data_IF_372818317014
#
_entry.id   IF_372818317014
#
_cell.length_a   1.000
_cell.length_b   1.000
_cell.length_c   1.000
_cell.angle_alpha   90.00
_cell.angle_beta   90.00
_cell.angle_gamma   90.00
#
_symmetry.space_group_name_H-M   'P 1'
#
loop_
_entity.id
_entity.type
_entity.pdbx_description
1 polymer ?
#
# COMPACT_ATOMS: atom_id res chain seq x y z
N UNK A 1 -7.70 13.74 -14.54
CA UNK A 1 -7.26 12.50 -14.64
C UNK A 1 -8.18 11.69 -15.45
N UNK A 2 -9.53 11.59 -16.32
CA UNK A 2 -9.90 11.22 -17.10
C UNK A 2 -8.92 11.11 -18.19
N UNK A 3 -8.93 12.66 -18.72
CA UNK A 3 -8.07 13.02 -20.03
C UNK A 3 -6.53 11.81 -20.30
N UNK A 4 -5.94 12.18 -19.15
CA UNK A 4 -5.04 11.19 -19.07
C UNK A 4 -5.17 9.43 -19.21
N UNK A 5 -6.26 8.83 -18.87
CA UNK A 5 -6.22 7.48 -19.10
C UNK A 5 -7.29 7.47 -20.83
N UNK A 6 -8.01 8.67 -20.77
CA UNK A 6 -8.52 8.26 -22.49
C UNK A 6 -7.39 8.48 -23.89
N UNK A 7 -6.24 9.18 -23.18
CA UNK A 7 -4.75 9.28 -23.80
C UNK A 7 -4.10 7.54 -23.91
N UNK A 8 -4.28 6.94 -23.23
CA UNK A 8 -3.65 5.53 -23.36
C UNK A 8 -2.23 5.84 -22.81
N UNK A 9 -1.52 6.17 -21.91
CA UNK A 9 -0.21 6.60 -21.38
C UNK A 9 -0.29 7.51 -20.63
N UNK A 10 0.64 7.63 -19.50
CA UNK A 10 0.82 8.20 -18.89
C UNK A 10 2.17 8.67 -18.21
N UNK A 11 2.90 9.37 -17.73
CA UNK A 11 4.15 9.74 -16.73
C UNK A 11 4.11 10.17 -15.60
N UNK A 12 4.31 9.76 -14.88
CA UNK A 12 3.93 10.33 -13.59
C UNK A 12 5.41 10.47 -12.90
N UNK A 13 5.78 11.34 -12.41
CA UNK A 13 7.11 11.57 -11.27
C UNK A 13 6.54 11.24 -10.06
N UNK A 14 7.20 9.81 -9.68
CA UNK A 14 6.63 9.35 -8.36
C UNK A 14 7.04 10.24 -6.80
N UNK A 15 8.93 10.48 -7.28
CA UNK A 15 9.33 11.28 -6.19
C UNK A 15 8.36 12.20 -5.71
N UNK A 16 7.80 13.02 -6.65
CA UNK A 16 7.17 14.19 -6.63
C UNK A 16 5.49 14.01 -5.67
N UNK A 17 5.32 13.14 -6.12
CA UNK A 17 3.81 12.47 -5.55
C UNK A 17 4.37 12.16 -4.18
N UNK A 18 5.54 11.67 -3.99
CA UNK A 18 5.92 10.96 -2.43
C UNK A 18 6.52 12.43 -1.61
N UNK A 19 6.82 13.50 -2.09
CA UNK A 19 7.13 14.69 -1.26
C UNK A 19 5.48 15.12 -0.92
N UNK A 20 4.34 14.78 -1.75
CA UNK A 20 3.26 15.30 -0.98
C UNK A 20 2.58 14.52 -0.42
N UNK A 21 3.00 13.63 0.08
CA UNK A 21 2.36 12.63 1.13
C UNK A 21 2.74 13.22 2.54
N UNK A 22 1.49 13.58 3.57
CA UNK A 22 1.43 14.30 4.50
C UNK A 22 2.36 13.56 5.47
N UNK A 23 3.44 14.65 6.57
CA UNK A 23 4.05 13.85 7.47
C UNK A 23 3.35 13.36 8.64
N UNK A 24 2.31 13.16 8.70
CA UNK A 24 1.30 12.48 9.60
C UNK A 24 0.11 12.24 9.07
N UNK A 25 -0.28 11.33 10.06
CA UNK A 25 -1.79 10.62 9.56
C UNK A 25 -2.11 10.29 10.18
N UNK A 26 -3.65 10.08 10.58
CA UNK A 26 -4.66 9.84 11.36
C UNK A 26 -4.59 8.10 11.10
N UNK A 27 -5.30 7.93 9.63
CA UNK A 27 -5.06 6.65 9.57
C UNK A 27 -3.79 5.93 9.71
N UNK A 28 -3.54 4.65 9.40
CA UNK A 28 -2.44 3.58 9.53
C UNK A 28 -1.36 3.98 8.30
N UNK A 29 -2.12 4.68 6.92
CA UNK A 29 -1.43 4.45 5.74
C UNK A 29 -2.11 5.91 5.05
N UNK A 30 -1.31 6.41 4.10
CA UNK A 30 -1.66 7.81 3.15
C UNK A 30 -1.79 7.04 1.84
N UNK A 31 -2.14 7.28 1.12
CA UNK A 31 -1.97 6.93 -0.24
C UNK A 31 -1.70 8.43 -1.27
N UNK A 32 -1.16 8.05 -2.59
CA UNK A 32 -1.71 9.21 -3.91
C UNK A 32 -1.91 7.93 -4.78
N UNK A 33 -2.88 8.11 -5.38
CA UNK A 33 -3.24 7.27 -6.82
C UNK A 33 -2.81 7.73 -7.68
N UNK A 34 -2.42 6.68 -8.68
CA UNK A 34 -2.09 7.49 -10.18
C UNK A 34 -2.71 6.96 -10.97
N UNK A 35 -2.58 5.75 -11.18
CA UNK A 35 -4.00 4.98 -11.68
C UNK A 35 -5.09 3.82 -11.22
N UNK A 36 -5.84 3.87 -11.68
CA UNK A 36 -7.28 3.38 -11.29
C UNK A 36 -8.13 2.42 -12.44
N UNK A 37 -7.77 1.38 -13.16
CA UNK A 37 -8.65 0.78 -14.00
C UNK A 37 -8.48 -0.66 -13.55
N UNK A 38 -9.48 -1.16 -14.30
CA UNK A 38 -10.20 -2.62 -14.23
C UNK A 38 -8.92 -3.79 -13.90
N UNK A 39 -7.96 -3.69 -14.72
CA UNK A 39 -6.56 -4.08 -14.92
C UNK A 39 -5.51 -4.69 -13.74
N UNK A 40 -5.32 -2.87 -13.19
CA UNK A 40 -5.02 -2.69 -12.05
C UNK A 40 -5.15 -0.80 -12.17
N UNK A 41 -4.63 -1.06 -10.68
CA UNK A 41 -4.09 0.43 -9.90
C UNK A 41 -2.78 0.57 -9.27
N UNK A 42 -2.20 1.40 -9.48
CA UNK A 42 -0.67 1.87 -9.09
C UNK A 42 -0.96 3.16 -8.37
N UNK A 43 -0.56 3.28 -6.69
CA UNK A 43 -0.23 4.57 -6.23
C UNK A 43 1.41 4.06 -5.13
N UNK A 44 1.37 4.97 -4.63
CA UNK A 44 2.65 5.05 -3.68
C UNK A 44 1.78 5.85 -2.67
N UNK A 45 2.64 5.24 -1.47
CA UNK A 45 1.58 4.91 -0.18
C UNK A 45 2.79 4.66 1.27
N UNK A 46 2.57 5.54 2.55
CA UNK A 46 3.40 5.87 3.38
C UNK A 46 2.70 5.16 4.32
N UNK A 47 3.53 4.32 5.18
CA UNK A 47 2.99 3.85 6.55
C UNK A 47 3.15 4.44 7.29
N UNK A 48 2.64 5.16 8.59
CA UNK A 48 2.62 5.94 9.66
C UNK A 48 3.02 5.40 11.04
N UNK A 49 2.16 4.06 11.18
CA UNK A 49 2.38 3.43 12.49
C UNK A 49 2.16 1.55 11.98
N UNK A 50 2.65 0.98 12.68
CA UNK A 50 2.50 -0.83 12.56
C UNK A 50 1.15 -0.98 11.84
N UNK A 51 0.82 -2.08 11.21
CA UNK A 51 -0.50 -2.38 10.51
C UNK A 51 -0.99 -3.75 11.16
N UNK A 52 -2.13 -4.31 11.35
CA UNK A 52 -2.71 -5.20 11.77
C UNK A 52 -2.54 -6.25 11.06
N UNK A 53 -2.18 -7.77 11.18
CA UNK A 53 -2.33 -8.97 9.84
C UNK A 53 -3.99 -8.36 9.40
N UNK A 54 -3.66 -8.51 7.70
CA UNK A 54 -5.15 -8.31 7.11
C UNK A 54 -4.92 -8.65 5.65
N UNK A 55 -5.93 -8.92 4.85
CA UNK A 55 -5.83 -9.37 3.16
C UNK A 55 -6.71 -8.93 2.56
N UNK A 56 -6.27 -8.96 1.00
CA UNK A 56 -7.35 -8.44 0.11
C UNK A 56 -7.77 -9.67 -0.53
N UNK A 57 -9.24 -9.17 -0.91
CA UNK A 57 -9.95 -10.58 -1.86
C UNK A 57 -9.86 -10.20 -3.01
N UNK A 58 -9.77 -9.43 -3.94
CA UNK A 58 -10.04 -8.56 -4.88
C UNK A 58 -8.58 -8.61 -5.97
N UNK A 59 -7.25 -8.60 -5.21
CA UNK A 59 -6.26 -8.12 -5.98
C UNK A 59 -4.84 -8.99 -5.51
N UNK A 60 -3.95 -9.40 -6.39
CA UNK A 60 -2.53 -9.70 -5.98
C UNK A 60 -2.24 -8.05 -6.22
N UNK A 61 -0.96 -7.97 -5.21
CA UNK A 61 0.20 -7.04 -4.93
C UNK A 61 1.35 -6.84 -4.91
N UNK A 62 1.86 -6.00 -5.60
CA UNK A 62 3.20 -5.87 -5.72
C UNK A 62 3.81 -4.54 -4.75
N UNK A 63 4.72 -4.40 -3.74
CA UNK A 63 4.99 -3.31 -3.15
C UNK A 63 6.62 -3.14 -3.39
N UNK A 64 6.84 -2.08 -4.25
CA UNK A 64 8.36 -1.84 -4.35
C UNK A 64 8.82 -0.87 -3.11
N UNK A 65 9.45 -1.05 -2.41
CA UNK A 65 10.31 -0.20 -1.08
C UNK A 65 11.12 1.25 -1.65
N UNK A 66 10.69 2.27 -1.72
CA UNK A 66 11.38 3.40 -2.03
C UNK A 66 12.01 3.77 -1.07
N UNK A 67 11.74 4.19 0.31
CA UNK A 67 12.61 4.80 1.61
C UNK A 67 11.86 4.32 3.16
N UNK A 68 12.43 4.11 3.90
CA UNK A 68 12.20 3.39 5.27
C UNK A 68 12.97 2.19 5.28
N UNK A 69 13.02 1.34 6.48
CA UNK A 69 12.73 -0.16 6.58
C UNK A 69 11.64 -0.54 7.78
N UNK A 70 11.64 -1.52 7.41
CA UNK A 70 9.97 -2.03 8.75
C UNK A 70 10.20 -3.78 8.31
N UNK A 71 9.69 -4.22 9.24
CA UNK A 71 9.48 -5.52 8.90
C UNK A 71 8.04 -6.05 8.39
N UNK A 72 7.89 -6.97 7.48
CA UNK A 72 6.70 -7.40 6.80
C UNK A 72 6.73 -8.85 7.42
N UNK A 73 5.05 -9.13 7.49
CA UNK A 73 4.75 -10.62 8.44
C UNK A 73 3.82 -11.39 7.30
N UNK A 74 4.24 -12.44 6.29
CA UNK A 74 3.13 -12.98 5.90
C UNK A 74 2.66 -14.36 6.28
N UNK A 75 1.13 -14.58 6.78
CA UNK A 75 0.83 -15.65 7.86
C UNK A 75 1.30 -15.61 8.75
N UNK A 76 2.10 -16.91 9.19
CA UNK A 76 2.40 -17.13 10.53
C UNK A 76 3.96 -17.48 10.21
N UNK A 77 4.77 -16.68 9.33
CA UNK A 77 6.03 -17.29 8.97
C UNK A 77 6.54 -16.37 9.20
N UNK A 78 8.19 -16.49 9.76
CA UNK A 78 8.85 -15.23 10.72
C UNK A 78 8.81 -13.96 9.60
N UNK A 79 8.83 -12.48 10.60
CA UNK A 79 8.58 -11.52 9.80
C UNK A 79 10.25 -11.22 9.20
N UNK A 80 10.41 -10.41 8.45
CA UNK A 80 11.16 -10.73 6.86
C UNK A 80 11.55 -9.07 7.09
N UNK A 81 12.70 -8.56 7.23
CA UNK A 81 12.97 -6.79 6.92
C UNK A 81 13.18 -6.82 5.42
N UNK A 82 12.29 -5.30 5.24
CA UNK A 82 11.84 -5.03 3.88
C UNK A 82 12.78 -3.69 4.01
N UNK A 83 13.36 -2.81 3.02
CA UNK A 83 14.14 -1.49 2.85
C UNK A 83 14.30 -1.49 1.32
N UNK A 84 14.37 -0.25 0.90
CA UNK A 84 15.00 0.20 -0.10
C UNK A 84 15.06 -0.11 -1.66
N UNK A 85 14.47 -0.51 -2.30
CA UNK A 85 15.06 -1.32 -3.73
C UNK A 85 14.39 -2.51 -3.68
N UNK A 86 13.84 -3.68 -2.62
CA UNK A 86 13.20 -4.74 -2.84
C UNK A 86 11.82 -4.14 -2.73
N UNK A 87 11.68 -5.88 -4.00
CA UNK A 87 10.19 -5.63 -4.24
C UNK A 87 9.72 -7.12 -3.57
N UNK A 88 8.29 -6.86 -3.15
CA UNK A 88 7.47 -7.42 -2.16
C UNK A 88 6.60 -8.11 -3.17
N UNK A 89 5.59 -8.75 -3.12
CA UNK A 89 4.67 -10.01 -3.67
C UNK A 89 3.79 -10.82 -2.90
N UNK A 90 2.50 -10.28 -2.64
CA UNK A 90 1.63 -11.65 -2.32
C UNK A 90 0.27 -11.35 -3.18
N UNK A 91 -0.37 -12.63 -3.11
CA UNK A 91 -1.64 -13.05 -3.83
C UNK A 91 -2.85 -12.89 -3.01
N UNK A 92 -3.38 -12.23 -3.47
CA UNK A 92 -4.92 -12.21 -3.10
C UNK A 92 -4.97 -13.70 -1.96
N UNK A 93 -6.06 -13.00 -0.77
CA UNK A 93 -6.03 -13.98 1.01
C UNK A 93 -5.01 -14.30 1.39
N UNK A 94 -3.49 -13.73 0.98
CA UNK A 94 -2.35 -13.85 1.63
C UNK A 94 -2.58 -13.04 2.96
N UNK A 95 -2.25 -13.09 4.18
CA UNK A 95 -2.77 -12.43 5.50
C UNK A 95 -0.92 -12.01 5.25
N UNK A 96 -1.43 -10.37 5.52
CA UNK A 96 0.07 -9.77 5.66
C UNK A 96 -0.21 -8.50 6.94
N UNK A 97 1.25 -8.29 7.17
CA UNK A 97 1.29 -6.76 8.40
C UNK A 97 2.53 -6.54 8.09
N UNK A 98 2.13 -5.06 8.36
CA UNK A 98 3.86 -4.37 8.84
C UNK A 98 4.18 -4.20 10.84
N UNK A 99 4.39 -5.29 11.45
CA UNK A 99 4.58 -5.83 13.09
C UNK A 99 5.54 -4.49 13.59
N UNK A 100 6.55 -4.18 12.86
CA UNK A 100 7.64 -3.01 13.19
C UNK A 100 7.52 -2.01 12.13
N UNK A 101 8.18 -0.88 12.36
CA UNK A 101 8.81 0.02 11.94
C UNK A 101 10.49 0.37 12.18
N UNK A 102 11.67 0.13 11.45
CA UNK A 102 12.67 0.03 12.15
C UNK A 102 13.42 2.23 11.38
N UNK A 103 12.92 1.97 10.41
CA UNK A 103 13.47 3.39 9.85
C UNK A 103 12.34 4.33 9.45
N UNK A 104 11.91 5.59 9.27
CA UNK A 104 10.98 6.22 8.76
C UNK A 104 11.41 7.50 7.98
N UNK A 105 10.79 8.07 7.07
CA UNK A 105 9.48 7.12 6.44
C UNK A 105 9.63 5.78 5.40
N UNK A 106 8.39 5.55 5.85
CA UNK A 106 8.13 4.22 4.90
C UNK A 106 7.65 4.31 4.01
N UNK A 107 8.15 4.21 2.88
CA UNK A 107 7.23 4.33 1.63
C UNK A 107 7.21 3.22 0.75
N UNK A 108 6.06 2.90 0.13
CA UNK A 108 5.77 2.06 -1.28
C UNK A 108 5.10 2.31 -2.18
N UNK A 109 6.07 1.95 -3.69
CA UNK A 109 4.98 2.09 -4.60
C UNK A 109 4.31 0.74 -4.84
N UNK A 110 2.91 0.88 -4.98
CA UNK A 110 2.05 -0.55 -4.60
C UNK A 110 1.32 -0.79 -6.26
N UNK A 111 1.59 -1.65 -6.77
CA UNK A 111 0.56 -2.14 -7.93
C UNK A 111 -0.72 -3.17 -7.44
N UNK A 112 -1.82 -3.12 -6.92
CA UNK A 112 -2.71 -3.99 -7.17
C UNK A 112 -3.53 -4.31 -8.73
N UNK A 113 -3.33 -5.76 -8.96
CA UNK A 113 -3.87 -6.59 -9.93
C UNK A 113 -4.57 -7.69 -10.23
N UNK A 114 -5.70 -7.72 -10.46
CA UNK A 114 -6.64 -6.59 -10.60
C UNK A 114 -6.35 -5.45 -9.75
N UNK A 115 -7.46 -4.55 -10.57
CA UNK A 115 -7.64 -3.22 -9.08
C UNK A 115 -8.23 -3.89 -8.27
N UNK A 116 -7.90 -3.32 -7.00
CA UNK A 116 -8.67 -3.42 -5.62
C UNK A 116 -9.67 -2.83 -5.58
N UNK A 117 -10.93 -3.18 -4.93
CA UNK A 117 -11.80 -2.50 -4.56
C UNK A 117 -11.41 -0.90 -3.49
N UNK A 118 -12.35 -0.58 -3.35
CA UNK A 118 -11.63 0.62 -2.48
C UNK A 118 -11.64 0.35 -0.95
N UNK A 119 -12.44 -0.50 -0.34
CA UNK A 119 -12.90 -0.97 0.65
C UNK A 119 -12.24 -2.48 0.98
N UNK A 120 -11.45 -2.81 0.37
CA UNK A 120 -11.00 -4.25 0.13
C UNK A 120 -9.99 -4.85 1.34
N UNK A 121 -10.17 -4.11 2.79
CA UNK A 121 -9.18 -4.29 3.41
C UNK A 121 -9.83 -5.41 4.59
N UNK A 122 -9.32 -6.43 4.75
CA UNK A 122 -10.10 -7.53 5.94
C UNK A 122 -9.30 -7.94 6.61
N UNK A 123 -9.94 -7.29 8.10
CA UNK A 123 -8.52 -7.82 9.26
C UNK A 123 -9.32 -8.66 9.90
N UNK A 124 -7.93 -9.50 9.86
CA UNK A 124 -8.04 -10.92 10.72
C UNK A 124 -8.77 -10.88 12.15
N UNK A 125 -8.46 -10.18 12.58
CA UNK A 125 -9.23 -9.35 13.70
C UNK A 125 -9.94 -8.44 13.53
N UNK A 126 -10.94 -8.16 13.67
CA UNK A 126 -11.73 -7.49 13.41
C UNK A 126 -12.06 -6.33 14.57
N UNK A 127 -11.39 -6.27 15.91
CA UNK A 127 -10.98 -5.58 16.70
C UNK A 127 -9.80 -4.39 16.73
N UNK A 128 -9.41 -4.66 15.41
CA UNK A 128 -7.58 -4.38 15.05
C UNK A 128 -8.11 -2.84 14.34
N UNK A 129 -9.05 -3.14 13.36
CA UNK A 129 -8.91 -1.59 12.23
C UNK A 129 -10.27 -2.18 11.54
N UNK A 130 -10.76 -1.38 10.63
CA UNK A 130 -11.26 -0.72 9.50
C UNK A 130 -10.75 -0.52 8.45
N UNK A 131 -11.61 -0.47 7.02
CA UNK A 131 -11.12 0.10 5.75
C UNK A 131 -10.76 1.67 6.41
N UNK A 132 -11.67 2.62 7.13
CA UNK A 132 -11.27 3.88 7.52
C UNK A 132 -10.38 4.20 8.18
N UNK A 133 -9.88 3.28 8.95
CA UNK A 133 -8.92 3.35 10.13
C UNK A 133 -7.49 3.02 9.35
N UNK A 134 -7.41 1.98 8.23
CA UNK A 134 -6.26 1.91 7.79
C UNK A 134 -5.69 2.70 7.03
N UNK A 135 -6.62 3.25 5.95
CA UNK A 135 -6.12 3.96 5.24
C UNK A 135 -6.90 5.34 4.47
N UNK A 136 -6.11 6.07 4.63
CA UNK A 136 -7.11 7.74 3.79
C UNK A 136 -6.82 7.67 2.20
N UNK A 137 -8.71 7.10 1.90
CA UNK A 137 -8.35 7.18 0.10
C UNK A 137 -7.93 8.73 -0.11
N UNK A 138 -7.00 8.70 -1.71
CA UNK A 138 -6.86 9.53 -2.02
C UNK A 138 -7.74 10.08 -3.26
N UNK A 139 -8.23 11.25 -3.33
CA UNK A 139 -9.57 11.78 -4.72
C UNK A 139 -8.48 11.90 -5.38
#
# INVERSE_FOLDING_TARGET
MGEEQSAGHAVFDVAESVRRLPETATTMVADHRFTDDETASARVFRVYRPTPPHYHTTCDEYLYALSGRCRMQFGDAPPVEVGPGMLVFFKRGVVHSVPEILEEPVVFLSVDTPRRAPRDIQFVDAGTGTPDSFMRQSE
#
